data_IF_939613554276
#
_entry.id   IF_939613554276
#
_cell.length_a   1.000
_cell.length_b   1.000
_cell.length_c   1.000
_cell.angle_alpha   90.00
_cell.angle_beta   90.00
_cell.angle_gamma   90.00
#
_symmetry.space_group_name_H-M   'P 1'
#
loop_
_entity.id
_entity.type
_entity.pdbx_description
1 polymer ?
#
# COMPACT_ATOMS: atom_id res chain seq x y z
N UNK A 1 11.94 14.20 -29.66
CA UNK A 1 10.59 15.56 -29.34
C UNK A 1 10.58 16.60 -29.80
N UNK A 2 11.22 17.65 -30.71
CA UNK A 2 10.28 18.91 -30.35
C UNK A 2 9.81 19.45 -29.37
N UNK A 3 10.59 20.57 -28.76
CA UNK A 3 10.44 20.83 -27.35
C UNK A 3 9.03 21.60 -27.39
N UNK A 4 8.67 22.13 -28.50
CA UNK A 4 7.36 22.48 -28.65
C UNK A 4 6.39 22.01 -28.69
N UNK A 5 6.46 20.25 -28.95
CA UNK A 5 5.12 19.58 -28.76
C UNK A 5 4.94 19.08 -27.51
N UNK A 6 5.99 18.94 -26.54
CA UNK A 6 5.62 18.52 -25.37
C UNK A 6 4.89 19.92 -24.41
N UNK A 7 5.46 20.96 -24.70
CA UNK A 7 4.76 22.28 -24.03
C UNK A 7 3.41 22.39 -24.48
N UNK A 8 3.29 22.32 -25.59
CA UNK A 8 1.72 22.66 -26.02
C UNK A 8 1.31 20.97 -25.59
N UNK A 9 1.55 20.19 -25.17
CA UNK A 9 0.21 19.38 -24.53
C UNK A 9 0.56 19.21 -23.43
N UNK A 10 1.07 19.71 -22.22
CA UNK A 10 1.64 20.05 -21.25
C UNK A 10 0.29 21.49 -20.78
N UNK A 11 0.25 22.58 -21.71
CA UNK A 11 -0.62 23.56 -21.54
C UNK A 11 -2.15 22.98 -21.75
N UNK A 12 -2.34 21.85 -22.77
CA UNK A 12 -3.95 21.12 -23.59
C UNK A 12 -4.17 20.71 -22.46
N UNK A 13 -3.37 19.61 -21.17
CA UNK A 13 -3.44 18.44 -20.25
C UNK A 13 -3.80 19.96 -19.13
N UNK A 14 -3.31 20.94 -18.75
CA UNK A 14 -3.75 21.69 -17.50
C UNK A 14 -5.11 22.43 -17.66
N UNK A 15 -5.14 23.00 -19.01
CA UNK A 15 -6.60 23.52 -19.78
C UNK A 15 -7.61 22.81 -19.48
N UNK A 16 -7.30 21.19 -19.89
CA UNK A 16 -8.40 20.35 -19.40
C UNK A 16 -8.93 19.80 -17.94
N UNK A 17 -7.49 20.20 -17.40
CA UNK A 17 -7.67 19.86 -15.89
C UNK A 17 -8.40 21.08 -14.98
N UNK A 18 -7.95 22.41 -15.20
CA UNK A 18 -8.96 23.57 -14.72
C UNK A 18 -10.27 24.16 -15.58
N UNK A 19 -10.69 22.94 -16.81
CA UNK A 19 -12.25 22.73 -17.16
C UNK A 19 -12.95 22.03 -16.68
N UNK A 20 -12.22 20.84 -15.86
CA UNK A 20 -13.15 19.71 -14.89
C UNK A 20 -13.21 18.76 -16.41
N UNK A 21 -12.94 18.78 -17.60
CA UNK A 21 -12.73 17.64 -18.39
C UNK A 21 -11.97 16.66 -18.25
N UNK A 22 -11.00 16.49 -17.39
CA UNK A 22 -10.52 15.09 -16.81
C UNK A 22 -9.92 14.97 -15.52
N UNK A 23 -10.94 13.76 -15.33
CA UNK A 23 -11.11 13.05 -13.87
C UNK A 23 -9.24 13.18 -13.14
N UNK A 24 -9.17 13.48 -11.92
CA UNK A 24 -7.79 13.73 -11.17
C UNK A 24 -7.32 12.15 -11.10
N UNK A 25 -7.75 11.00 -11.25
CA UNK A 25 -6.99 10.31 -11.33
C UNK A 25 -6.29 10.09 -12.93
N UNK A 26 -6.69 10.35 -13.74
CA UNK A 26 -6.25 10.71 -14.97
C UNK A 26 -5.05 11.43 -15.08
N UNK A 27 -5.02 12.43 -14.83
CA UNK A 27 -4.40 13.79 -14.41
C UNK A 27 -2.79 13.42 -14.00
N UNK A 28 -3.04 12.10 -13.08
CA UNK A 28 -2.06 12.21 -11.68
C UNK A 28 -1.44 11.05 -12.45
N UNK A 29 -1.76 9.90 -13.51
CA UNK A 29 -1.09 9.41 -14.24
C UNK A 29 -0.63 9.49 -15.18
N UNK A 30 -1.03 10.69 -15.95
CA UNK A 30 -0.27 11.93 -17.22
C UNK A 30 1.01 12.54 -16.61
N UNK A 31 0.88 12.90 -15.06
CA UNK A 31 1.93 13.63 -13.96
C UNK A 31 3.39 12.63 -13.82
N UNK A 32 2.56 11.59 -13.31
CA UNK A 32 3.24 10.17 -13.64
C UNK A 32 4.35 9.58 -14.64
N UNK A 33 3.79 9.53 -15.62
CA UNK A 33 4.21 9.43 -17.24
C UNK A 33 5.42 10.18 -17.33
N UNK A 34 4.99 11.33 -17.45
CA UNK A 34 6.17 12.61 -17.66
C UNK A 34 7.10 12.59 -16.87
N UNK A 35 7.01 12.32 -15.68
CA UNK A 35 8.06 12.15 -14.68
C UNK A 35 8.85 11.12 -14.43
N UNK A 36 8.74 9.77 -15.06
CA UNK A 36 8.86 8.57 -15.73
C UNK A 36 10.36 8.95 -17.05
N UNK A 37 9.70 9.65 -18.05
CA UNK A 37 10.07 10.33 -18.94
C UNK A 37 11.24 11.67 -18.82
N UNK A 38 11.72 11.67 -17.68
CA UNK A 38 12.61 12.81 -17.26
C UNK A 38 12.00 13.96 -17.21
N UNK A 39 10.71 14.02 -17.19
CA UNK A 39 10.09 15.47 -17.56
C UNK A 39 9.49 15.88 -16.64
N UNK A 40 9.80 17.05 -16.06
CA UNK A 40 8.53 17.49 -15.14
C UNK A 40 7.79 18.89 -14.54
N UNK A 41 6.63 18.33 -15.45
CA UNK A 41 5.72 19.44 -16.15
C UNK A 41 5.07 20.04 -14.80
N UNK A 42 6.05 20.98 -14.46
CA UNK A 42 5.43 22.43 -13.02
C UNK A 42 4.23 22.69 -13.63
N UNK A 43 3.63 23.18 -14.30
CA UNK A 43 2.08 23.58 -14.34
C UNK A 43 1.55 22.75 -14.04
N UNK A 44 1.52 21.88 -15.22
CA UNK A 44 0.43 20.57 -14.18
C UNK A 44 0.10 19.96 -13.00
N UNK A 45 1.66 19.68 -12.80
CA UNK A 45 2.03 20.16 -11.25
C UNK A 45 0.95 20.70 -10.40
N UNK A 46 1.07 22.02 -10.70
CA UNK A 46 0.44 23.16 -9.99
C UNK A 46 -1.00 23.12 -10.06
N UNK A 47 -1.18 22.84 -11.45
CA UNK A 47 -3.23 22.57 -11.25
C UNK A 47 -3.57 21.54 -11.13
N UNK A 48 -2.83 20.43 -10.75
CA UNK A 48 -3.31 18.81 -10.40
C UNK A 48 -3.62 19.35 -8.99
N UNK A 49 -2.57 19.86 -8.15
CA UNK A 49 -2.31 20.13 -6.70
C UNK A 49 -3.43 21.57 -6.44
N UNK A 50 -3.50 22.20 -7.38
CA UNK A 50 -4.62 23.67 -6.97
C UNK A 50 -6.49 23.01 -6.93
N UNK A 51 -6.40 21.36 -7.29
CA UNK A 51 -7.85 21.35 -7.72
C UNK A 51 -8.34 19.52 -6.50
N UNK A 52 -7.23 19.49 -5.72
CA UNK A 52 -7.61 18.27 -4.87
C UNK A 52 -8.49 18.63 -3.82
N UNK A 53 -9.56 18.06 -3.35
CA UNK A 53 -10.50 17.96 -2.45
C UNK A 53 -9.21 18.89 -1.23
N UNK A 54 -9.71 19.69 -0.91
CA UNK A 54 -9.31 20.33 0.58
C UNK A 54 -8.79 19.25 1.22
N UNK A 55 -9.15 18.04 1.63
CA UNK A 55 -8.60 17.02 2.19
C UNK A 55 -7.73 15.80 2.51
N UNK A 56 -6.87 16.50 1.02
CA UNK A 56 -5.42 15.52 0.83
C UNK A 56 -4.17 16.82 0.80
N UNK A 57 -4.96 18.00 1.73
CA UNK A 57 -4.13 18.77 1.78
C UNK A 57 -4.57 18.87 3.55
N UNK A 58 -4.95 17.80 4.31
CA UNK A 58 -4.45 17.63 5.30
C UNK A 58 -3.72 18.56 6.02
N UNK A 59 -3.72 20.00 6.89
CA UNK A 59 -3.40 20.80 7.59
C UNK A 59 -2.66 19.18 8.83
N UNK A 60 -1.20 19.86 8.69
CA UNK A 60 0.14 19.26 9.39
C UNK A 60 -0.22 19.61 10.93
N UNK A 61 -1.01 18.36 11.29
CA UNK A 61 -1.33 17.92 12.74
C UNK A 61 -0.14 17.52 13.00
N UNK A 62 -0.36 17.07 14.60
CA UNK A 62 0.78 16.11 15.03
C UNK A 62 0.90 14.94 14.07
N UNK A 63 0.10 14.20 14.08
CA UNK A 63 0.04 12.60 13.29
C UNK A 63 0.72 13.09 12.10
N UNK A 64 0.30 14.09 10.97
CA UNK A 64 1.11 13.94 9.74
C UNK A 64 2.49 14.63 9.68
N UNK A 65 3.18 15.65 10.50
CA UNK A 65 4.04 15.62 11.20
C UNK A 65 4.98 14.28 11.69
N UNK A 66 4.19 13.38 12.52
CA UNK A 66 5.24 12.62 13.12
C UNK A 66 5.38 11.53 11.81
N UNK A 67 4.41 11.36 11.09
CA UNK A 67 4.67 10.48 10.02
C UNK A 67 5.03 11.04 9.10
N UNK A 68 5.65 11.71 8.63
CA UNK A 68 6.40 12.27 7.63
C UNK A 68 7.87 11.93 8.55
N UNK A 69 8.19 12.25 9.82
CA UNK A 69 9.76 12.20 10.30
C UNK A 69 9.56 10.42 10.19
N UNK A 70 8.89 9.84 10.71
CA UNK A 70 9.01 8.28 10.47
C UNK A 70 9.64 7.87 8.66
N UNK A 71 9.10 8.60 7.98
CA UNK A 71 9.42 8.22 6.52
C UNK A 71 10.61 8.70 6.29
N UNK A 72 10.86 9.68 6.97
CA UNK A 72 12.23 10.73 6.42
C UNK A 72 13.28 9.61 7.07
N UNK A 73 13.36 9.11 8.69
CA UNK A 73 13.95 7.74 9.09
C UNK A 73 14.31 6.73 8.20
N UNK A 74 12.97 6.12 7.85
CA UNK A 74 13.11 4.93 6.94
C UNK A 74 13.79 5.03 5.66
N UNK A 75 13.74 6.35 5.04
CA UNK A 75 14.23 6.42 4.04
C UNK A 75 15.92 6.82 4.20
N UNK A 76 16.21 7.69 5.19
CA UNK A 76 17.85 7.34 5.78
C UNK A 76 18.36 5.91 6.08
N UNK A 77 17.34 5.17 6.50
CA UNK A 77 17.62 3.78 6.53
C UNK A 77 18.10 3.03 5.80
N UNK A 78 17.59 2.89 4.52
CA UNK A 78 17.81 2.49 2.70
C UNK A 78 19.19 3.15 2.57
N UNK A 79 19.63 4.25 2.95
CA UNK A 79 20.65 4.60 2.62
C UNK A 79 22.04 4.60 3.60
N UNK A 80 21.96 3.77 4.81
CA UNK A 80 23.19 2.93 5.37
C UNK A 80 23.12 3.97 6.31
N UNK A 81 22.53 5.22 6.80
CA UNK A 81 22.79 5.88 8.20
C UNK A 81 22.14 5.76 9.69
N UNK A 82 21.38 4.78 10.05
CA UNK A 82 20.44 4.68 10.69
C UNK A 82 20.76 3.23 11.30
N UNK A 83 21.21 2.96 12.91
CA UNK A 83 21.76 2.05 13.55
C UNK A 83 20.18 1.32 13.72
N UNK A 84 19.62 0.00 13.60
CA UNK A 84 18.51 -0.37 14.02
C UNK A 84 18.48 -0.09 15.78
N UNK A 85 17.65 0.84 16.82
CA UNK A 85 17.71 1.42 17.91
C UNK A 85 18.85 2.50 18.10
N UNK A 86 18.89 3.13 17.27
CA UNK A 86 19.15 4.73 17.39
C UNK A 86 17.82 5.46 18.75
N UNK A 87 18.55 6.08 19.63
CA UNK A 87 18.03 6.70 20.55
C UNK A 87 16.52 7.74 19.84
N UNK A 88 16.89 8.19 18.69
CA UNK A 88 15.89 9.38 18.00
C UNK A 88 14.65 7.89 17.50
N UNK A 89 14.87 6.65 17.17
CA UNK A 89 13.75 5.61 16.86
C UNK A 89 13.13 5.34 18.30
N UNK A 90 13.90 5.32 19.05
CA UNK A 90 13.46 4.45 20.13
C UNK A 90 12.40 5.97 21.40
N UNK A 91 12.60 6.83 21.11
CA UNK A 91 11.92 8.19 21.35
C UNK A 91 10.61 8.37 20.22
N UNK A 92 11.19 7.93 18.89
CA UNK A 92 9.85 7.73 18.17
C UNK A 92 8.79 6.60 18.24
N UNK A 93 9.17 5.62 18.87
CA UNK A 93 8.48 4.10 19.06
C UNK A 93 7.51 4.65 19.94
N UNK A 94 8.09 5.44 21.40
CA UNK A 94 7.63 5.62 22.51
C UNK A 94 6.34 6.47 22.20
N UNK A 95 6.17 7.27 20.91
CA UNK A 95 5.29 8.33 20.39
C UNK A 95 3.88 7.79 19.63
N UNK A 96 4.84 6.40 19.35
CA UNK A 96 3.36 5.26 18.61
C UNK A 96 2.17 5.58 19.13
N UNK A 97 1.78 4.88 20.04
CA UNK A 97 0.46 4.53 20.94
C UNK A 97 -0.44 5.82 20.95
N UNK A 98 0.23 7.34 21.36
CA UNK A 98 -0.32 8.27 21.59
C UNK A 98 -1.07 8.80 20.33
N UNK A 99 -0.18 8.76 18.81
CA UNK A 99 -0.54 9.29 17.81
C UNK A 99 -1.54 8.03 17.05
N UNK A 100 -1.52 6.57 17.30
CA UNK A 100 -2.61 6.15 16.76
C UNK A 100 -4.44 5.95 16.19
N UNK A 101 -4.55 6.57 17.59
CA UNK A 101 -5.60 6.56 17.60
C UNK A 101 -7.08 7.89 16.90
N UNK A 102 -7.86 8.14 15.73
CA UNK A 102 -7.71 9.37 15.06
C UNK A 102 -6.55 8.95 13.74
N UNK A 103 -6.17 8.42 13.54
CA UNK A 103 -4.95 8.27 12.42
C UNK A 103 -5.62 7.58 11.26
N UNK A 104 -5.78 8.27 9.95
CA UNK A 104 -6.20 7.34 8.73
C UNK A 104 -5.66 6.24 8.21
N UNK A 105 -6.43 5.38 7.36
CA UNK A 105 -5.90 4.21 7.19
C UNK A 105 -4.34 4.28 6.50
N UNK A 106 -3.95 5.60 5.76
CA UNK A 106 -2.85 5.58 5.06
C UNK A 106 -1.71 6.17 5.92
N UNK A 107 -2.12 6.93 7.02
CA UNK A 107 -1.08 7.45 8.01
C UNK A 107 -0.99 5.97 8.91
N UNK A 108 -1.83 4.93 9.14
CA UNK A 108 -1.72 3.64 9.78
C UNK A 108 -0.90 2.98 9.39
N UNK A 109 -1.22 2.47 7.97
CA UNK A 109 -0.19 1.86 7.48
C UNK A 109 1.43 2.35 7.19
N UNK A 110 1.02 3.37 6.76
CA UNK A 110 2.36 4.36 6.32
C UNK A 110 3.64 4.40 7.83
N UNK A 111 2.85 4.41 9.13
CA UNK A 111 3.49 4.08 10.51
C UNK A 111 3.76 3.03 10.30
N UNK A 112 3.47 1.50 10.20
CA UNK A 112 3.71 0.38 10.41
C UNK A 112 5.01 -0.14 9.40
N UNK A 113 4.75 0.52 8.42
CA UNK A 113 5.63 0.01 7.22
C UNK A 113 7.01 0.99 7.57
N UNK A 114 7.04 1.99 7.65
CA UNK A 114 8.03 3.02 8.04
C UNK A 114 8.60 2.28 9.27
N UNK A 115 8.01 1.85 10.61
CA UNK A 115 8.32 1.37 11.67
C UNK A 115 9.49 -0.43 11.09
N UNK A 116 8.76 -1.27 10.29
CA UNK A 116 9.39 -2.78 10.16
C UNK A 116 10.05 -2.27 8.80
N UNK A 117 10.04 -1.44 7.89
CA UNK A 117 11.91 -0.80 7.61
C UNK A 117 12.90 -0.62 8.31
N UNK A 118 12.55 -0.09 9.77
CA UNK A 118 13.50 0.52 10.63
C UNK A 118 13.95 -0.81 11.48
N UNK A 119 13.17 -1.69 11.18
CA UNK A 119 13.68 -2.91 12.09
C UNK A 119 13.18 -2.90 13.64
N UNK A 120 12.01 -2.18 14.07
CA UNK A 120 11.89 -1.15 15.20
C UNK A 120 11.09 -2.58 15.95
N UNK A 121 11.76 -2.28 17.24
CA UNK A 121 11.01 -3.70 18.79
C UNK A 121 9.91 -2.58 18.70
N UNK A 122 8.42 -2.83 18.48
CA UNK A 122 7.10 -2.42 18.61
C UNK A 122 6.48 -3.66 19.61
N UNK A 123 6.29 -3.15 21.30
CA UNK A 123 5.89 -3.87 22.17
C UNK A 123 4.07 -4.36 21.62
N UNK A 124 3.61 -5.60 22.29
CA UNK A 124 2.47 -6.32 21.88
C UNK A 124 1.11 -5.17 22.76
N UNK A 125 1.61 -4.28 23.24
CA UNK A 125 0.32 -2.86 23.35
C UNK A 125 0.19 -2.07 22.52
N UNK A 126 1.61 -1.43 22.46
CA UNK A 126 1.43 -1.05 20.85
C UNK A 126 0.58 -1.64 19.18
N UNK A 127 0.80 -3.42 19.26
CA UNK A 127 0.70 -3.90 18.49
C UNK A 127 -1.53 -3.83 18.23
N UNK A 128 -1.27 -4.08 19.89
CA UNK A 128 -3.08 -4.06 20.19
C UNK A 128 -3.85 -2.53 19.57
N UNK A 129 -2.66 -1.41 19.77
CA UNK A 129 -3.57 -0.11 19.29
C UNK A 129 -3.50 -0.31 17.70
N UNK A 130 -2.75 -0.37 17.19
CA UNK A 130 -2.58 -0.76 15.68
C UNK A 130 -4.21 -1.42 15.52
N UNK A 131 -4.19 -2.73 16.05
CA UNK A 131 -4.91 -3.20 15.91
C UNK A 131 -6.89 -2.31 15.91
N UNK A 132 -6.85 -2.31 17.24
CA UNK A 132 -7.72 -1.02 17.47
C UNK A 132 -7.90 -0.27 17.15
N UNK A 133 -7.19 0.58 16.42
CA UNK A 133 -7.35 1.57 14.98
C UNK A 133 -7.78 1.62 13.84
N UNK A 134 -6.94 0.54 13.42
CA UNK A 134 -7.53 -0.42 12.52
C UNK A 134 -8.64 -0.82 12.06
N UNK A 135 -9.53 -1.41 13.58
CA UNK A 135 -10.67 -1.89 13.37
C UNK A 135 -11.57 -0.90 13.36
N UNK A 136 -11.16 0.15 13.99
CA UNK A 136 -11.87 1.51 14.15
C UNK A 136 -12.23 2.26 12.35
N UNK A 137 -11.04 2.03 11.72
CA UNK A 137 -11.20 2.77 10.82
C UNK A 137 -11.36 2.03 8.90
N UNK A 138 -11.63 0.70 9.11
CA UNK A 138 -11.18 -0.27 8.36
C UNK A 138 -12.29 0.11 7.09
N UNK A 139 -13.27 0.34 7.32
CA UNK A 139 -14.14 0.45 6.43
C UNK A 139 -14.36 1.93 5.37
N UNK A 140 -13.14 2.76 5.56
CA UNK A 140 -12.77 3.86 5.10
C UNK A 140 -11.15 3.54 4.64
N UNK A 141 -10.71 2.02 4.64
CA UNK A 141 -9.62 2.06 4.17
C UNK A 141 -9.36 1.89 2.79
N UNK A 142 -8.57 2.46 1.87
CA UNK A 142 -8.08 1.89 0.63
C UNK A 142 -7.15 0.48 0.81
N UNK A 143 -7.69 -0.21 -0.62
CA UNK A 143 -6.55 -1.63 -0.61
C UNK A 143 -5.14 -1.27 -0.38
N UNK A 144 -4.48 -0.59 -0.45
CA UNK A 144 -2.94 -0.38 -0.38
C UNK A 144 -3.23 -0.67 1.55
N UNK A 145 -3.63 0.69 2.26
CA UNK A 145 -3.93 0.38 3.59
C UNK A 145 -4.11 -0.92 4.10
N UNK A 146 -5.15 -1.57 3.57
CA UNK A 146 -5.43 -2.84 3.98
C UNK A 146 -3.98 -3.76 3.77
N UNK A 147 -4.19 -4.10 3.10
CA UNK A 147 -2.90 -4.94 2.46
C UNK A 147 -1.23 -4.83 3.23
N UNK A 148 -0.79 -3.09 3.69
CA UNK A 148 0.16 -2.60 4.04
C UNK A 148 0.13 -3.01 5.47
N UNK A 149 -1.33 -2.80 6.15
CA UNK A 149 -1.12 -3.16 7.39
C UNK A 149 -1.18 -4.92 7.92
N UNK A 150 -1.62 -6.04 6.75
CA UNK A 150 -1.97 -7.02 6.77
C UNK A 150 -0.23 -7.38 7.45
N UNK A 151 0.69 -6.82 6.35
CA UNK A 151 1.99 -7.45 6.01
C UNK A 151 2.90 -6.99 6.65
N UNK A 152 2.29 -5.53 7.78
CA UNK A 152 2.99 -4.94 8.75
C UNK A 152 2.68 -6.02 10.19
N UNK A 153 1.64 -6.37 10.07
CA UNK A 153 1.31 -7.72 11.27
C UNK A 153 2.20 -8.77 11.26
N UNK A 154 1.87 -9.22 9.95
CA UNK A 154 2.90 -10.33 9.56
C UNK A 154 4.13 -10.09 9.95
N UNK A 155 5.06 -9.34 9.95
CA UNK A 155 6.38 -8.50 9.67
C UNK A 155 6.66 -8.64 11.05
N UNK A 156 5.62 -8.15 11.82
CA UNK A 156 5.95 -8.12 13.67
C UNK A 156 5.44 -9.30 13.80
N UNK A 157 5.39 -10.49 13.86
CA UNK A 157 4.54 -11.28 14.03
C UNK A 157 3.28 -11.82 14.61
N UNK A 158 2.79 -10.40 14.56
CA UNK A 158 1.27 -10.36 15.66
C UNK A 158 0.35 -10.78 14.77
N UNK A 159 -0.52 -11.59 15.24
CA UNK A 159 -1.77 -12.45 14.10
C UNK A 159 -3.21 -11.16 15.34
N UNK A 160 -3.57 -10.40 14.46
CA UNK A 160 -4.79 -9.99 15.07
C UNK A 160 -5.86 -10.94 15.42
N UNK A 161 -6.39 -10.47 16.64
CA UNK A 161 -7.63 -11.75 17.04
C UNK A 161 -8.58 -12.32 15.77
N UNK A 162 -9.49 -12.92 16.16
CA UNK A 162 -10.36 -13.40 15.00
C UNK A 162 -11.12 -12.20 14.95
N UNK A 163 -11.94 -11.34 15.91
CA UNK A 163 -12.47 -10.67 15.28
C UNK A 163 -12.36 -9.34 14.68
N UNK A 164 -11.26 -8.77 14.74
CA UNK A 164 -10.38 -7.43 13.79
C UNK A 164 -10.11 -9.08 12.39
N UNK A 165 -9.54 -9.96 12.20
CA UNK A 165 -9.25 -10.36 11.15
C UNK A 165 -10.40 -10.63 10.21
N UNK A 166 -11.43 -10.92 10.63
CA UNK A 166 -12.72 -11.43 10.31
C UNK A 166 -13.18 -10.24 9.57
N UNK A 167 -13.30 -8.60 9.99
CA UNK A 167 -13.59 -7.46 9.55
C UNK A 167 -12.39 -7.51 8.44
N UNK A 168 -11.30 -7.49 8.41
CA UNK A 168 -10.01 -7.88 7.59
C UNK A 168 -10.55 -8.43 6.11
N UNK A 169 -10.96 -9.91 6.10
CA UNK A 169 -11.53 -10.11 5.51
C UNK A 169 -13.16 -9.83 4.70
N UNK A 170 -13.94 -9.94 5.13
CA UNK A 170 -14.97 -9.19 4.82
C UNK A 170 -14.57 -7.56 3.85
N UNK A 171 -13.30 -7.01 4.58
CA UNK A 171 -13.13 -5.86 3.71
C UNK A 171 -12.59 -5.58 2.33
N UNK A 172 -11.45 -7.01 2.66
CA UNK A 172 -10.91 -7.29 1.56
C UNK A 172 -12.18 -7.92 0.07
N UNK A 173 -12.61 -8.71 0.94
CA UNK A 173 -13.65 -8.70 -0.41
C UNK A 173 -14.86 -7.87 -0.84
N UNK A 174 -15.10 -7.22 0.26
CA UNK A 174 -15.81 -5.93 -0.65
C UNK A 174 -15.23 -5.01 -1.46
N UNK A 175 -13.79 -5.35 -1.35
CA UNK A 175 -12.82 -3.95 -1.94
C UNK A 175 -12.05 -4.57 -3.04
N UNK A 176 -11.93 -5.84 -3.34
CA UNK A 176 -11.03 -6.73 -3.75
C UNK A 176 -10.93 -5.95 -5.47
N UNK A 177 -11.82 -5.61 -5.97
CA UNK A 177 -11.83 -5.31 -7.82
C UNK A 177 -10.87 -3.92 -7.48
N UNK A 178 -10.54 -3.38 -6.65
CA UNK A 178 -9.79 -1.93 -6.26
C UNK A 178 -8.35 -2.52 -5.76
N UNK A 179 -7.74 -3.15 -5.58
CA UNK A 179 -6.35 -3.70 -5.45
C UNK A 179 -5.74 -4.27 -7.04
N UNK A 180 -4.58 -3.07 -6.80
CA UNK A 180 -3.62 -3.50 -7.29
C UNK A 180 -3.22 -4.70 -7.46
N UNK A 181 -1.82 -4.73 -7.94
CA UNK A 181 -1.38 -6.30 -7.94
C UNK A 181 -0.15 -5.94 -6.96
N UNK A 182 0.62 -5.02 -6.19
CA UNK A 182 1.19 -5.03 -5.66
C UNK A 182 0.34 -5.18 -4.10
N UNK A 183 -0.77 -4.47 -3.93
CA UNK A 183 -1.63 -4.81 -2.87
C UNK A 183 -2.23 -6.76 -2.62
N UNK A 184 -2.29 -7.53 -4.00
CA UNK A 184 -2.61 -8.70 -4.26
C UNK A 184 -1.54 -9.41 -3.35
N UNK A 185 -0.58 -9.02 -4.17
CA UNK A 185 0.60 -10.17 -3.28
C UNK A 185 0.52 -9.89 -2.03
N UNK A 186 1.35 -8.43 -1.20
CA UNK A 186 1.15 -8.04 0.21
C UNK A 186 0.13 -8.69 0.93
N UNK A 187 -1.13 -9.24 0.23
CA UNK A 187 -2.10 -9.31 1.24
C UNK A 187 -1.92 -11.04 1.15
N UNK A 188 -1.87 -11.74 -0.02
CA UNK A 188 -1.56 -13.32 -0.08
C UNK A 188 -0.56 -13.43 1.24
N UNK A 189 0.91 -13.23 0.58
CA UNK A 189 1.86 -12.94 1.27
C UNK A 189 1.79 -13.09 2.84
N UNK A 190 0.69 -12.00 3.55
CA UNK A 190 0.90 -12.02 4.80
C UNK A 190 -0.17 -12.64 5.48
N UNK A 191 -1.48 -13.36 5.05
CA UNK A 191 -2.17 -14.15 5.35
C UNK A 191 -1.42 -15.92 5.14
N UNK A 192 -0.25 -15.96 4.98
CA UNK A 192 0.73 -17.62 4.37
C UNK A 192 1.61 -16.78 5.60
N UNK A 193 1.84 -15.76 6.16
CA UNK A 193 3.28 -15.80 7.12
C UNK A 193 2.51 -15.91 7.98
N UNK A 194 1.38 -15.17 8.43
CA UNK A 194 0.33 -15.42 9.45
C UNK A 194 -0.36 -16.19 10.21
N UNK A 195 0.42 -17.26 9.21
CA UNK A 195 -0.46 -18.81 9.10
C UNK A 195 -2.05 -18.85 9.42
N UNK A 196 -2.86 -17.71 8.57
CA UNK A 196 -4.12 -17.44 8.77
C UNK A 196 -5.06 -17.75 7.27
N UNK A 197 -5.77 -18.91 7.77
CA UNK A 197 -6.48 -18.81 6.23
C UNK A 197 -8.18 -18.46 6.29
N UNK A 198 -7.81 -17.15 5.69
CA UNK A 198 -9.26 -16.14 5.65
C UNK A 198 -10.20 -16.97 4.70
N UNK A 199 -10.16 -18.20 4.81
CA UNK A 199 -11.39 -19.04 4.32
C UNK A 199 -11.89 -19.04 2.83
N UNK A 200 -12.32 -19.83 2.23
CA UNK A 200 -12.92 -20.16 1.12
C UNK A 200 -12.92 -18.77 -0.23
N UNK A 201 -14.39 -18.34 0.28
CA UNK A 201 -14.50 -17.03 -0.50
C UNK A 201 -13.51 -16.10 -0.46
N UNK A 202 -12.84 -15.71 0.78
CA UNK A 202 -11.36 -14.55 0.29
C UNK A 202 -10.30 -14.78 -1.09
N UNK A 203 -9.66 -16.48 -0.33
CA UNK A 203 -9.03 -17.07 -1.84
C UNK A 203 -9.19 -17.10 -3.01
N UNK A 204 -10.75 -17.35 -3.25
CA UNK A 204 -11.27 -16.98 -4.23
C UNK A 204 -11.57 -15.94 -5.34
N UNK A 205 -11.83 -15.11 -4.27
CA UNK A 205 -11.89 -13.51 -4.80
C UNK A 205 -10.39 -13.14 -4.98
N UNK A 206 -9.25 -13.24 -4.07
CA UNK A 206 -7.85 -12.88 -4.34
C UNK A 206 -7.86 -13.88 -5.61
N UNK A 207 -7.39 -14.77 -5.94
CA UNK A 207 -7.47 -15.62 -6.97
C UNK A 207 -8.02 -14.89 -8.02
N UNK A 208 -9.40 -14.64 -8.31
CA UNK A 208 -9.85 -14.29 -9.23
C UNK A 208 -9.70 -12.94 -10.36
N UNK A 209 -9.20 -11.92 -8.54
CA UNK A 209 -8.51 -10.32 -9.31
C UNK A 209 -6.96 -11.06 -9.42
N UNK A 210 -6.48 -11.83 -9.03
CA UNK A 210 -4.84 -12.17 -9.66
C UNK A 210 -5.21 -12.47 -10.97
N UNK A 211 -5.99 -13.34 -11.81
CA UNK A 211 -6.18 -13.71 -13.04
C UNK A 211 -6.32 -12.03 -13.54
N UNK A 212 -7.30 -11.53 -13.22
CA UNK A 212 -7.83 -10.01 -13.80
C UNK A 212 -6.33 -9.23 -13.69
N UNK A 213 -5.17 -9.47 -12.56
CA UNK A 213 -4.38 -8.20 -12.95
C UNK A 213 -3.10 -8.90 -13.18
N UNK A 214 -3.11 -9.89 -13.79
CA UNK A 214 -2.00 -11.01 -13.91
C UNK A 214 -1.04 -10.37 -15.15
N UNK A 215 -1.00 -9.59 -16.23
CA UNK A 215 -0.35 -8.92 -17.68
C UNK A 215 0.57 -7.99 -16.65
N UNK A 216 0.37 -7.29 -15.53
CA UNK A 216 1.40 -6.97 -14.66
C UNK A 216 1.69 -7.03 -13.30
N UNK A 217 1.90 -8.49 -13.37
CA UNK A 217 2.76 -9.70 -12.87
C UNK A 217 4.34 -9.42 -13.03
N UNK A 218 5.30 -9.44 -12.52
CA UNK A 218 6.30 -9.87 -12.92
C UNK A 218 6.86 -11.04 -12.36
N UNK A 219 8.10 -11.68 -12.08
CA UNK A 219 8.59 -12.94 -12.12
C UNK A 219 8.23 -13.03 -10.20
N UNK A 220 8.44 -12.14 -9.49
CA UNK A 220 8.95 -11.82 -8.69
C UNK A 220 7.65 -11.67 -7.80
N UNK A 221 6.56 -11.46 -8.03
CA UNK A 221 4.71 -11.28 -7.80
C UNK A 221 3.90 -12.74 -8.37
N UNK A 222 4.70 -13.07 -9.32
CA UNK A 222 4.23 -14.19 -9.33
C UNK A 222 4.88 -15.84 -8.58
N UNK A 223 5.88 -15.78 -8.72
CA UNK A 223 6.72 -16.59 -7.43
C UNK A 223 5.85 -16.36 -5.93
N UNK A 224 5.90 -15.06 -5.45
CA UNK A 224 5.68 -14.90 -4.04
C UNK A 224 3.83 -15.45 -4.07
N UNK A 225 3.09 -15.04 -5.18
CA UNK A 225 1.73 -15.46 -4.66
C UNK A 225 1.45 -16.72 -5.07
N UNK A 226 2.24 -17.30 -6.01
CA UNK A 226 2.29 -19.16 -5.99
C UNK A 226 2.58 -19.47 -4.82
N UNK A 227 3.25 -19.43 -3.81
CA UNK A 227 3.89 -19.88 -2.69
C UNK A 227 3.14 -20.04 -1.82
N UNK A 228 2.50 -18.46 -1.41
CA UNK A 228 1.67 -18.13 -1.01
C UNK A 228 0.88 -19.00 -1.02
N UNK A 229 -0.40 -18.91 -2.02
CA UNK A 229 -1.24 -19.80 -2.01
C UNK A 229 -1.12 -21.24 -1.72
N UNK A 230 0.03 -21.83 -2.48
CA UNK A 230 0.02 -23.31 -2.03
C UNK A 230 0.33 -23.40 -0.77
N UNK A 231 1.04 -22.97 -0.07
CA UNK A 231 1.29 -23.10 1.60
C UNK A 231 -0.10 -22.46 1.83
N UNK A 232 -1.33 -22.19 2.01
CA UNK A 232 -2.52 -21.39 2.08
C UNK A 232 -3.41 -22.70 1.53
N UNK A 233 -2.75 -24.10 0.96
CA UNK A 233 -3.26 -24.82 0.82
C UNK A 233 -4.63 -24.61 -0.15
N UNK A 234 -4.50 -23.53 -0.91
CA UNK A 234 -5.49 -23.36 -2.16
C UNK A 234 -5.19 -23.68 -3.43
N UNK A 235 -6.05 -24.60 -4.07
CA UNK A 235 -5.67 -25.01 -5.24
C UNK A 235 -6.04 -24.07 -6.15
N UNK A 236 -5.08 -23.32 -6.92
CA UNK A 236 -5.39 -22.44 -8.17
C UNK A 236 -5.92 -23.31 -9.38
N UNK A 237 -6.36 -22.47 -10.19
CA UNK A 237 -7.21 -23.14 -10.97
C UNK A 237 -6.07 -23.55 -12.34
N UNK A 238 -6.10 -24.36 -12.92
CA UNK A 238 -5.00 -24.92 -13.83
C UNK A 238 -4.75 -24.19 -14.77
N UNK A 239 -5.07 -23.17 -15.34
CA UNK A 239 -4.96 -22.39 -16.30
C UNK A 239 -4.23 -21.10 -16.02
N UNK A 240 -4.90 -20.68 -14.65
CA UNK A 240 -3.76 -19.35 -13.89
C UNK A 240 -2.49 -20.21 -13.54
N UNK A 241 -2.70 -21.25 -12.39
CA UNK A 241 -1.42 -21.59 -12.69
C UNK A 241 -0.40 -22.26 -13.65
N UNK A 242 -0.95 -22.58 -14.84
CA UNK A 242 -0.11 -22.78 -16.02
C UNK A 242 0.85 -21.02 -16.45
N UNK A 243 -0.50 -20.38 -16.20
CA UNK A 243 -0.17 -18.13 -17.00
C UNK A 243 1.10 -18.60 -15.46
N UNK A 244 1.06 -18.46 -14.54
CA UNK A 244 1.79 -18.30 -13.60
C UNK A 244 3.52 -19.00 -13.25
N UNK A 245 3.36 -20.18 -13.28
CA UNK A 245 4.83 -20.94 -13.92
C UNK A 245 5.57 -20.48 -14.99
N UNK A 246 4.56 -20.22 -16.41
CA UNK A 246 5.29 -19.60 -17.33
C UNK A 246 5.94 -18.58 -16.50
N UNK A 247 5.33 -17.34 -16.50
CA UNK A 247 6.13 -16.08 -15.61
C UNK A 247 7.21 -16.62 -14.92
N UNK A 248 7.28 -17.29 -13.76
CA UNK A 248 8.33 -17.69 -13.09
C UNK A 248 9.53 -18.17 -13.51
N UNK A 249 9.64 -19.04 -15.14
CA UNK A 249 10.24 -19.74 -15.56
C UNK A 249 9.87 -21.43 -14.87
N UNK A 250 9.37 -21.96 -14.56
CA UNK A 250 8.54 -23.17 -13.51
C UNK A 250 8.18 -23.82 -14.85
N UNK A 251 8.84 -24.86 -15.67
CA UNK A 251 8.45 -25.76 -16.24
C UNK A 251 8.14 -26.91 -15.62
#
# INVERSE_FOLDING_TARGET
PEPDALQKFEEEVVWRVEAQEMLQPQAANVVGALVKMGHVPEKLLMAVRGKMPQEQQGEAGAAGTFVAELRRLAGASASQRLPPNSCELLELVEQVPTMLPGCTGQELSTIMISLATLEATVDEGTLLQFESAAEAGLATFAPQSISTLLLGFATFQHTPGEVPMKKFCDRIEESIEFFETEDLVATVWAFWMLRHNPGSKVLHALESQVEVKLESFDERDAYATLEAFYELGHALDPVLLGKMKALTGQT
#
